data_IF_940835028708
#
_entry.id   IF_940835028708
#
_cell.length_a   1.000
_cell.length_b   1.000
_cell.length_c   1.000
_cell.angle_alpha   90.00
_cell.angle_beta   90.00
_cell.angle_gamma   90.00
#
_symmetry.space_group_name_H-M   'P 1'
#
loop_
_entity.id
_entity.type
_entity.pdbx_description
1 polymer ?
#
# COMPACT_ATOMS: atom_id res chain seq x y z
N UNK A 1 12.11 1.58 -14.92
CA UNK A 1 12.67 0.48 -14.41
C UNK A 1 13.70 0.83 -13.57
N UNK A 2 13.03 0.10 -12.21
CA UNK A 2 14.33 0.22 -11.37
C UNK A 2 15.33 -0.26 -11.38
N UNK A 3 16.45 -0.90 -10.70
CA UNK A 3 17.17 -1.63 -10.72
C UNK A 3 17.12 -3.10 -10.71
N UNK A 4 17.32 -3.37 -12.34
CA UNK A 4 17.16 -4.96 -12.71
C UNK A 4 17.92 -5.94 -11.96
N UNK A 5 19.28 -5.51 -11.14
CA UNK A 5 19.77 -6.38 -10.33
C UNK A 5 19.56 -5.71 -8.71
N UNK A 6 18.57 -5.13 -8.30
CA UNK A 6 18.49 -5.04 -6.63
C UNK A 6 17.97 -5.62 -6.12
N UNK A 7 17.64 -6.94 -6.48
CA UNK A 7 17.34 -8.13 -5.44
C UNK A 7 18.67 -9.21 -5.39
N UNK A 8 19.59 -8.92 -6.12
CA UNK A 8 20.86 -9.58 -6.01
C UNK A 8 21.77 -8.71 -4.66
N UNK A 9 21.73 -7.61 -5.22
CA UNK A 9 22.65 -6.77 -4.43
C UNK A 9 22.30 -6.01 -2.92
N UNK A 10 20.67 -6.46 -2.92
CA UNK A 10 20.59 -5.74 -1.85
C UNK A 10 19.95 -7.03 -0.65
N UNK A 11 19.95 -7.00 0.31
CA UNK A 11 19.11 -7.81 1.39
C UNK A 11 17.92 -7.43 1.63
N UNK A 12 16.95 -8.05 1.70
CA UNK A 12 16.00 -7.63 2.52
C UNK A 12 15.77 -7.47 3.83
N UNK A 13 15.05 -6.21 4.27
CA UNK A 13 15.34 -5.33 5.48
C UNK A 13 13.50 -4.51 5.35
N UNK A 14 13.14 -5.01 6.89
CA UNK A 14 11.61 -4.02 6.98
C UNK A 14 11.88 -3.21 8.63
N UNK A 15 10.87 -2.45 8.51
CA UNK A 15 11.65 -1.45 9.86
C UNK A 15 11.49 -2.05 11.30
N UNK A 16 12.01 -1.76 11.89
CA UNK A 16 12.09 -2.65 13.34
C UNK A 16 11.00 -2.22 13.86
N UNK A 17 10.51 -3.09 14.88
CA UNK A 17 9.65 -2.73 16.05
C UNK A 17 10.02 -1.72 17.31
N UNK A 18 8.84 -1.11 17.61
CA UNK A 18 9.90 -0.68 19.29
C UNK A 18 9.44 -1.97 20.46
N UNK A 19 10.22 -2.49 21.31
CA UNK A 19 10.99 -3.09 22.18
C UNK A 19 8.78 -3.56 23.15
N UNK A 20 8.84 -5.09 22.70
CA UNK A 20 7.85 -5.29 23.30
C UNK A 20 7.36 -4.54 24.90
N UNK A 21 8.05 -4.28 25.69
CA UNK A 21 8.21 -4.12 27.49
C UNK A 21 7.90 -2.15 26.94
N UNK A 22 8.38 -1.78 26.03
CA UNK A 22 8.04 -0.13 25.79
C UNK A 22 6.66 0.20 25.05
N UNK A 23 6.18 -0.55 24.20
CA UNK A 23 4.66 -0.63 23.23
C UNK A 23 3.36 -0.72 23.76
N UNK A 24 3.97 -1.96 25.33
CA UNK A 24 2.76 -1.98 25.74
C UNK A 24 2.60 -0.55 27.00
N UNK A 25 2.83 0.13 27.10
CA UNK A 25 2.99 1.63 27.96
C UNK A 25 2.12 2.69 26.91
N UNK A 26 1.76 1.97 25.86
CA UNK A 26 0.91 3.39 25.16
C UNK A 26 0.34 3.14 23.82
N UNK A 27 -0.55 3.32 23.27
CA UNK A 27 -1.28 2.94 22.08
C UNK A 27 -0.54 3.70 20.63
N UNK A 28 0.42 4.17 20.64
CA UNK A 28 1.03 4.56 19.65
C UNK A 28 1.29 3.67 18.39
N UNK A 29 1.86 4.12 16.86
CA UNK A 29 2.49 3.11 16.13
C UNK A 29 3.77 2.67 16.81
N UNK A 30 4.02 1.57 16.73
CA UNK A 30 5.33 0.31 17.08
C UNK A 30 6.16 0.04 16.04
N UNK A 31 5.49 0.07 14.81
CA UNK A 31 6.73 -0.34 13.75
C UNK A 31 7.43 1.11 13.23
N UNK A 32 8.66 1.21 12.88
CA UNK A 32 9.55 2.32 12.69
C UNK A 32 9.81 1.72 11.17
N UNK A 33 9.55 3.31 10.44
CA UNK A 33 9.67 2.96 9.46
C UNK A 33 11.66 3.53 8.79
N UNK A 34 11.79 2.44 7.90
CA UNK A 34 13.32 2.84 7.30
C UNK A 34 13.75 4.32 6.82
N UNK A 35 14.35 4.66 7.46
CA UNK A 35 15.24 5.40 6.51
C UNK A 35 15.32 5.99 5.68
N UNK A 36 14.81 6.84 4.55
CA UNK A 36 14.60 6.98 3.28
C UNK A 36 15.21 6.41 1.98
N UNK A 37 16.78 6.31 2.38
CA UNK A 37 17.87 5.78 1.28
C UNK A 37 17.66 3.92 1.26
N UNK A 38 17.63 3.63 2.69
CA UNK A 38 17.33 2.15 2.89
C UNK A 38 15.66 1.70 2.30
N UNK A 39 14.81 2.60 2.18
CA UNK A 39 13.27 2.49 1.56
C UNK A 39 13.52 2.57 0.37
N UNK A 40 14.52 3.17 -0.44
CA UNK A 40 14.69 3.64 -1.68
C UNK A 40 15.70 1.86 -2.22
N UNK A 41 16.18 1.69 -1.34
CA UNK A 41 17.10 0.67 -2.24
C UNK A 41 15.86 -0.94 -1.95
N UNK A 42 15.13 -0.74 -0.90
CA UNK A 42 14.17 -1.79 -0.65
C UNK A 42 13.62 -2.23 -1.68
N UNK A 43 13.26 -0.61 -2.52
CA UNK A 43 12.42 -0.54 -3.36
C UNK A 43 12.89 -0.91 -4.69
N UNK A 44 14.03 -0.74 -4.96
CA UNK A 44 14.88 -1.16 -6.19
C UNK A 44 15.09 -2.90 -6.25
N UNK A 45 14.78 -3.82 -4.74
CA UNK A 45 14.46 -5.17 -5.30
C UNK A 45 14.10 -5.52 -6.16
N UNK A 46 12.48 -4.74 -6.64
CA UNK A 46 11.45 -5.48 -7.42
C UNK A 46 12.39 -5.12 -9.02
N UNK A 47 11.99 -6.13 -9.71
CA UNK A 47 12.71 -6.72 -10.83
C UNK A 47 11.83 -5.99 -12.13
N UNK A 48 10.41 -5.69 -11.65
CA UNK A 48 9.65 -4.83 -12.50
C UNK A 48 9.30 -6.38 -13.56
N UNK A 49 9.15 -7.31 -13.10
CA UNK A 49 8.63 -8.66 -14.23
C UNK A 49 7.63 -8.00 -15.00
N UNK A 50 7.61 -9.03 -16.61
CA UNK A 50 6.80 -8.93 -17.37
C UNK A 50 5.77 -8.82 -17.24
N UNK A 51 5.19 -10.01 -16.54
CA UNK A 51 4.17 -10.79 -15.58
C UNK A 51 4.11 -10.87 -14.38
N UNK A 52 4.09 -9.87 -13.83
CA UNK A 52 3.87 -9.34 -12.30
C UNK A 52 3.07 -10.42 -11.17
N UNK A 53 2.94 -11.34 -10.68
CA UNK A 53 2.55 -12.19 -10.06
C UNK A 53 1.78 -11.19 -8.84
N UNK A 54 2.51 -10.46 -8.70
CA UNK A 54 2.21 -9.92 -7.25
C UNK A 54 1.25 -9.04 -7.27
N UNK A 55 0.90 -8.63 -8.32
CA UNK A 55 -0.14 -7.63 -9.04
C UNK A 55 -1.64 -8.69 -9.48
N UNK A 56 -1.08 -9.72 -9.74
CA UNK A 56 -2.51 -11.18 -10.66
C UNK A 56 -3.75 -10.64 -10.20
N UNK A 57 -4.02 -11.06 -8.72
CA UNK A 57 -5.25 -11.44 -7.98
C UNK A 57 -6.37 -12.17 -8.09
N UNK A 58 -5.36 -13.62 -8.96
CA UNK A 58 -6.09 -14.57 -9.81
C UNK A 58 -6.18 -15.21 -8.59
N UNK A 59 -7.26 -15.99 -8.81
CA UNK A 59 -7.47 -17.64 -7.94
C UNK A 59 -6.79 -18.77 -8.21
N UNK A 60 -5.59 -19.45 -7.54
CA UNK A 60 -5.03 -20.69 -7.94
C UNK A 60 -5.47 -21.40 -6.77
N UNK A 61 -5.91 -22.90 -8.02
CA UNK A 61 -6.04 -24.03 -6.55
C UNK A 61 -7.08 -23.30 -5.02
N UNK A 62 -8.21 -22.32 -5.15
CA UNK A 62 -8.95 -21.93 -4.53
C UNK A 62 -8.95 -20.76 -3.32
N UNK A 63 -7.24 -20.37 -3.76
CA UNK A 63 -6.35 -19.17 -3.17
C UNK A 63 -5.91 -18.00 -4.01
N UNK A 64 -5.91 -17.01 -2.92
CA UNK A 64 -5.62 -15.65 -3.94
C UNK A 64 -4.16 -15.83 -4.09
N UNK A 65 -3.70 -15.16 -5.06
CA UNK A 65 -2.13 -14.99 -5.63
C UNK A 65 -2.30 -14.00 -6.26
N UNK A 66 -0.76 -12.97 -5.38
CA UNK A 66 -0.91 -11.81 -5.34
C UNK A 66 -2.27 -10.65 -4.87
N UNK A 67 -2.24 -9.40 -5.00
CA UNK A 67 -3.24 -8.59 -4.41
C UNK A 67 -4.31 -8.59 -5.24
N UNK A 68 -5.21 -8.82 -4.67
CA UNK A 68 -6.75 -8.62 -4.86
C UNK A 68 -7.12 -7.48 -5.33
N UNK A 69 -6.18 -6.30 -5.26
CA UNK A 69 -6.97 -5.03 -5.60
C UNK A 69 -6.17 -4.68 -7.09
N UNK A 70 -5.35 -5.58 -7.24
CA UNK A 70 -4.47 -5.43 -8.26
C UNK A 70 -3.71 -4.03 -8.30
N UNK A 71 -3.33 -4.14 -7.13
CA UNK A 71 -2.20 -2.41 -6.79
C UNK A 71 -1.00 -3.01 -8.10
N UNK A 72 -0.45 -1.67 -8.35
CA UNK A 72 0.56 -1.58 -9.59
C UNK A 72 1.99 -1.47 -9.15
N UNK A 73 2.05 -2.52 -8.37
CA UNK A 73 3.32 -2.86 -7.23
C UNK A 73 4.60 -2.24 -8.41
N UNK A 74 4.84 -2.66 -9.18
CA UNK A 74 6.01 -2.61 -9.90
C UNK A 74 6.62 -1.46 -10.17
N UNK A 75 4.92 -0.57 -10.35
CA UNK A 75 5.02 0.45 -10.98
C UNK A 75 5.82 1.89 -9.49
N UNK A 76 4.82 1.72 -8.76
CA UNK A 76 4.94 2.51 -7.88
C UNK A 76 6.55 2.20 -6.94
N UNK A 77 6.72 0.72 -6.61
CA UNK A 77 8.33 0.67 -6.33
C UNK A 77 9.52 1.21 -6.93
N UNK A 78 8.88 1.01 -8.40
CA UNK A 78 10.07 1.69 -9.59
C UNK A 78 10.22 3.33 -8.94
N UNK A 79 8.83 4.08 -8.55
CA UNK A 79 9.19 5.51 -8.20
C UNK A 79 9.46 5.56 -7.31
N UNK A 80 9.19 4.81 -6.17
CA UNK A 80 9.98 4.98 -4.33
C UNK A 80 11.55 4.55 -4.78
N UNK A 81 11.82 3.77 -5.42
CA UNK A 81 13.37 4.13 -5.55
C UNK A 81 13.88 5.24 -6.43
N UNK A 82 13.37 6.01 -7.05
CA UNK A 82 13.55 7.12 -7.80
C UNK A 82 13.35 7.73 -6.68
N UNK A 83 13.02 7.71 -5.52
CA UNK A 83 12.80 8.88 -4.91
C UNK A 83 10.90 9.76 -5.10
N UNK A 84 10.40 9.70 -6.25
CA UNK A 84 9.40 10.31 -6.67
C UNK A 84 8.02 10.04 -5.78
N UNK A 85 7.91 10.30 -4.30
CA UNK A 85 7.00 9.68 -3.36
C UNK A 85 5.79 10.42 -4.35
N UNK A 86 5.53 11.65 -4.25
CA UNK A 86 4.35 11.79 -5.01
C UNK A 86 3.37 11.20 -6.39
N UNK A 87 4.89 10.66 -7.35
CA UNK A 87 4.14 9.80 -8.30
C UNK A 87 3.97 8.99 -7.86
N UNK A 88 4.38 7.65 -6.74
CA UNK A 88 4.32 6.47 -6.00
C UNK A 88 2.92 6.42 -5.62
N UNK A 89 2.54 7.67 -5.03
CA UNK A 89 1.20 8.03 -4.23
C UNK A 89 -0.05 8.40 -5.21
N UNK A 90 -0.03 9.09 -6.39
CA UNK A 90 -1.06 8.50 -7.46
C UNK A 90 -0.90 7.14 -8.04
N UNK A 91 0.16 6.46 -8.10
CA UNK A 91 -0.42 4.98 -8.53
C UNK A 91 -0.73 4.25 -7.23
N UNK A 92 -0.17 4.28 -6.55
CA UNK A 92 -1.01 3.84 -5.28
C UNK A 92 -2.05 3.73 -5.31
N UNK A 93 -2.85 4.84 -4.80
CA UNK A 93 -4.43 5.45 -4.76
C UNK A 93 -5.36 5.37 -6.02
N UNK A 94 -5.07 5.04 -7.04
CA UNK A 94 -5.64 3.98 -7.76
C UNK A 94 -6.69 3.02 -8.19
N UNK A 95 -5.87 1.99 -7.36
CA UNK A 95 -6.59 0.66 -6.58
C UNK A 95 -6.70 0.29 -5.17
N UNK A 96 -5.88 1.29 -4.36
CA UNK A 96 -6.08 1.25 -3.14
C UNK A 96 -6.64 2.40 -2.01
N UNK A 97 -7.70 2.43 -1.68
CA UNK A 97 -8.16 3.68 -1.04
C UNK A 97 -8.06 4.13 -0.09
N UNK A 98 -7.09 2.93 0.46
CA UNK A 98 -6.64 3.42 2.41
C UNK A 98 -5.49 2.32 2.78
N UNK A 99 -4.27 2.93 1.66
CA UNK A 99 -2.75 1.98 2.02
C UNK A 99 -2.35 2.48 3.64
N UNK A 100 -3.45 3.31 4.53
CA UNK A 100 -2.70 3.69 5.75
C UNK A 100 -3.37 1.87 6.25
N UNK A 101 -4.42 1.74 6.39
CA UNK A 101 -4.30 0.36 7.05
C UNK A 101 -3.63 -0.52 6.69
N UNK A 102 -4.27 -1.17 4.67
CA UNK A 102 -3.30 -2.23 3.94
C UNK A 102 -1.52 -2.32 4.34
N UNK A 103 -1.07 -1.46 4.43
CA UNK A 103 0.29 -1.38 4.22
C UNK A 103 0.63 -1.88 6.57
N UNK A 104 -0.36 -1.72 7.00
CA UNK A 104 -0.28 -2.32 8.38
C UNK A 104 -0.92 -3.57 8.49
N UNK A 105 -1.91 -3.60 8.26
CA UNK A 105 -2.66 -5.08 8.56
C UNK A 105 -3.16 -5.95 7.22
N UNK A 106 -2.63 -6.17 6.38
CA UNK A 106 -2.72 -7.03 5.10
C UNK A 106 -1.70 -8.09 5.43
N UNK A 107 -2.32 -9.42 5.10
CA UNK A 107 -1.44 -10.51 5.20
C UNK A 107 -0.10 -10.30 3.78
N UNK A 108 -0.20 -8.99 3.28
CA UNK A 108 1.23 -9.37 1.94
C UNK A 108 0.54 -10.29 1.09
N UNK A 109 -0.04 -11.10 -0.20
CA UNK A 109 -0.64 -11.78 -0.11
C UNK A 109 0.56 -11.21 -1.72
N UNK A 110 1.03 -10.27 -2.02
CA UNK A 110 1.66 -9.58 -3.01
C UNK A 110 3.08 -10.10 -2.92
N UNK A 111 3.65 -10.26 -1.49
CA UNK A 111 4.92 -10.48 -1.77
C UNK A 111 5.19 -12.24 -1.36
N UNK A 112 4.18 -12.68 -0.80
CA UNK A 112 3.80 -14.34 -1.11
C UNK A 112 3.85 -14.80 -2.32
N UNK A 113 3.20 -13.91 -3.64
CA UNK A 113 3.38 -14.35 -5.03
C UNK A 113 4.90 -13.43 -5.76
N UNK A 114 5.73 -12.75 -4.92
CA UNK A 114 6.73 -12.24 -5.65
C UNK A 114 7.82 -13.35 -5.89
N UNK A 115 8.43 -12.92 -7.31
CA UNK A 115 9.03 -14.02 -7.94
C UNK A 115 10.50 -14.08 -7.29
N UNK A 116 10.92 -13.10 -6.36
CA UNK A 116 11.96 -12.87 -6.10
C UNK A 116 12.25 -14.44 -4.73
N UNK A 117 10.91 -15.25 -4.35
CA UNK A 117 10.70 -16.49 -3.22
C UNK A 117 11.47 -17.44 -3.90
N UNK A 118 11.58 -17.31 -5.72
CA UNK A 118 11.98 -18.67 -6.06
C UNK A 118 13.92 -18.77 -5.37
N UNK A 119 14.11 -17.60 -5.14
CA UNK A 119 15.90 -17.85 -5.61
C UNK A 119 15.98 -17.11 -3.76
N UNK A 120 15.06 -16.37 -3.01
CA UNK A 120 15.61 -15.98 -1.86
C UNK A 120 14.23 -14.90 -1.42
N UNK A 121 14.49 -13.60 -0.90
CA UNK A 121 13.56 -12.97 0.08
C UNK A 121 12.78 -11.84 -1.23
N UNK A 122 11.21 -12.10 -0.95
CA UNK A 122 10.12 -11.03 -1.54
C UNK A 122 10.56 -10.09 -1.37
N UNK A 123 10.49 -8.83 -2.36
CA UNK A 123 10.28 -7.26 -2.28
C UNK A 123 9.48 -6.94 -0.83
N UNK A 124 10.04 -6.40 -0.23
CA UNK A 124 9.08 -5.85 1.09
C UNK A 124 7.84 -4.75 0.92
N UNK A 125 6.78 -5.13 -0.08
CA UNK A 125 6.25 -4.79 -0.94
C UNK A 125 5.28 -3.66 0.38
N UNK A 126 4.82 -4.18 1.44
CA UNK A 126 4.16 -3.67 2.45
C UNK A 126 4.34 -2.25 3.06
N UNK A 127 6.03 -2.61 3.07
CA UNK A 127 6.87 -1.69 3.55
C UNK A 127 6.93 -0.18 3.14
N UNK A 128 6.79 -0.98 1.41
CA UNK A 128 7.07 0.38 0.54
C UNK A 128 5.84 1.50 0.17
N UNK A 129 5.02 0.38 0.85
CA UNK A 129 3.00 1.09 0.22
C UNK A 129 3.14 1.66 1.58
N UNK A 130 3.39 1.12 2.89
CA UNK A 130 3.51 2.47 4.09
C UNK A 130 4.67 3.74 3.79
N UNK A 131 5.76 3.18 2.87
CA UNK A 131 6.63 4.48 3.14
C UNK A 131 5.87 5.83 2.22
N UNK A 132 5.34 4.94 1.12
CA UNK A 132 4.81 6.30 0.21
C UNK A 132 3.77 7.05 0.90
N UNK A 133 2.46 6.00 1.88
CA UNK A 133 1.48 6.99 2.10
C UNK A 133 2.05 7.54 3.61
N UNK A 134 2.89 7.36 4.99
CA UNK A 134 3.15 8.16 5.23
C UNK A 134 3.96 9.20 4.94
N UNK A 135 4.90 9.13 3.60
CA UNK A 135 5.32 10.38 3.05
C UNK A 135 4.10 11.54 2.73
N UNK A 136 3.35 11.14 1.77
CA UNK A 136 1.59 11.61 1.78
C UNK A 136 0.91 12.64 2.37
N UNK A 137 0.89 11.78 4.03
CA UNK A 137 0.64 12.55 4.73
C UNK A 137 1.55 13.53 5.38
N UNK A 138 3.44 13.35 5.72
CA UNK A 138 4.10 14.68 6.06
C UNK A 138 4.16 15.39 5.19
N UNK A 139 4.05 15.31 3.74
CA UNK A 139 3.86 16.13 3.01
C UNK A 139 2.71 17.11 2.22
N UNK A 140 1.78 16.58 2.86
CA UNK A 140 0.80 17.27 2.85
C UNK A 140 -0.09 17.08 1.42
N UNK A 141 0.48 15.81 0.43
CA UNK A 141 -0.24 15.35 -0.85
C UNK A 141 -1.82 14.48 -0.34
N UNK A 142 -2.30 14.83 0.90
CA UNK A 142 -3.73 14.26 1.05
C UNK A 142 -4.12 15.62 1.09
N UNK A 143 -5.02 15.32 0.21
CA UNK A 143 -6.24 16.49 0.30
C UNK A 143 -7.83 16.46 0.19
N UNK A 144 -8.65 16.90 0.87
CA UNK A 144 -10.15 16.78 0.57
C UNK A 144 -10.16 16.67 -0.78
N UNK A 145 -11.21 15.44 -1.51
CA UNK A 145 -11.31 15.63 -3.08
C UNK A 145 -12.93 15.42 -3.33
N UNK A 146 -13.78 16.42 -3.16
CA UNK A 146 -14.91 16.38 -2.90
C UNK A 146 -15.68 16.13 -4.80
N UNK A 147 -16.41 15.40 -5.00
CA UNK A 147 -17.29 15.57 -6.52
C UNK A 147 -17.62 16.44 -6.83
N UNK A 148 -17.01 17.32 -8.64
CA UNK A 148 -17.42 18.57 -8.91
C UNK A 148 -18.75 18.53 -9.05
N UNK A 149 -19.86 17.34 -9.49
CA UNK A 149 -21.49 17.23 -9.50
C UNK A 149 -21.91 15.97 -8.65
N UNK A 150 -22.60 16.49 -7.81
CA UNK A 150 -23.66 15.48 -6.96
C UNK A 150 -24.90 15.15 -7.93
N UNK A 151 -25.41 13.66 -7.67
CA UNK A 151 -25.88 12.86 -8.02
C UNK A 151 -27.36 12.87 -7.74
N UNK A 152 -27.55 13.78 -6.18
CA UNK A 152 -28.72 14.06 -5.67
C UNK A 152 -29.11 12.93 -4.94
N UNK A 153 -28.32 11.59 -5.25
CA UNK A 153 -28.67 10.53 -3.88
C UNK A 153 -27.85 10.73 -3.00
N UNK A 154 -28.89 10.13 -2.05
CA UNK A 154 -28.11 9.68 -0.30
C UNK A 154 -28.21 8.37 0.01
N UNK A 155 -26.89 7.88 0.37
CA UNK A 155 -26.10 6.43 0.75
C UNK A 155 -26.33 6.56 2.16
N UNK A 156 -26.36 5.28 3.12
CA UNK A 156 -25.73 4.95 4.36
C UNK A 156 -25.38 4.16 4.30
N UNK A 157 -23.87 4.17 4.87
CA UNK A 157 -23.08 3.30 5.37
C UNK A 157 -22.88 3.10 6.96
N UNK A 158 -23.00 2.00 6.78
CA UNK A 158 -23.19 0.98 8.47
C UNK A 158 -21.62 0.40 8.37
N UNK A 159 -21.27 1.10 9.68
CA UNK A 159 -19.66 0.87 10.35
C UNK A 159 -18.46 1.87 9.51
N UNK A 160 -17.75 2.15 10.03
CA UNK A 160 -16.42 2.99 10.17
C UNK A 160 -15.71 2.22 9.85
N UNK A 161 -15.47 0.68 9.54
CA UNK A 161 -13.83 -0.14 9.46
C UNK A 161 -14.01 0.27 7.87
N UNK A 162 -12.58 -0.44 7.76
CA UNK A 162 -11.78 0.16 6.37
C UNK A 162 -12.54 -0.14 5.15
N UNK A 163 -13.15 -1.73 5.21
CA UNK A 163 -14.13 -1.58 4.39
C UNK A 163 -15.48 -0.81 3.76
N UNK A 164 -16.19 0.00 4.82
CA UNK A 164 -17.07 0.89 4.85
C UNK A 164 -16.71 2.34 4.69
N UNK A 165 -15.25 2.55 5.38
CA UNK A 165 -15.13 3.85 4.43
C UNK A 165 -14.41 3.61 3.10
N UNK A 166 -13.82 2.52 2.88
CA UNK A 166 -13.39 2.20 1.35
C UNK A 166 -14.76 2.20 0.34
N UNK A 167 -15.84 2.11 0.62
CA UNK A 167 -17.14 2.29 -0.26
C UNK A 167 -17.79 3.13 0.15
N UNK A 168 -17.77 3.83 1.47
CA UNK A 168 -17.98 5.95 1.31
C UNK A 168 -17.33 6.59 0.27
N UNK A 169 -16.20 5.87 0.27
CA UNK A 169 -14.98 7.09 -0.74
C UNK A 169 -15.34 7.03 -1.66
N UNK A 170 -15.49 5.49 -2.18
CA UNK A 170 -15.82 5.06 -3.44
C UNK A 170 -16.95 5.77 -4.19
N UNK A 171 -17.95 6.25 -3.53
CA UNK A 171 -19.33 6.43 -4.04
C UNK A 171 -19.52 8.18 -3.35
N UNK A 172 -19.02 8.22 -2.62
CA UNK A 172 -18.67 9.83 -2.45
C UNK A 172 -17.82 10.46 -3.72
N UNK A 173 -16.59 9.95 -4.39
CA UNK A 173 -16.00 10.05 -5.55
C UNK A 173 -17.03 10.17 -6.74
N UNK A 174 -18.04 8.97 -6.93
CA UNK A 174 -19.17 8.95 -7.90
C UNK A 174 -20.60 10.01 -7.85
N UNK A 175 -20.17 10.49 -6.73
CA UNK A 175 -21.14 12.11 -6.78
C UNK A 175 -21.93 12.00 -5.68
N UNK A 176 -22.44 10.77 -4.98
CA UNK A 176 -23.63 10.11 -4.22
C UNK A 176 -23.22 11.31 -2.58
N UNK A 177 -24.35 11.71 -1.98
CA UNK A 177 -24.27 12.14 -1.07
C UNK A 177 -24.18 11.30 0.31
N UNK A 178 -22.97 10.71 0.97
CA UNK A 178 -23.01 9.54 2.01
C UNK A 178 -22.85 10.07 3.08
N UNK A 179 -23.16 9.69 4.24
CA UNK A 179 -23.25 9.57 5.66
C UNK A 179 -22.82 8.23 6.00
N UNK A 180 -21.67 8.16 6.51
CA UNK A 180 -21.20 6.90 7.59
C UNK A 180 -21.63 7.41 9.14
N UNK A 181 -22.30 6.04 9.54
CA UNK A 181 -22.87 5.85 10.95
C UNK A 181 -22.03 4.84 11.38
N UNK A 182 -21.43 5.08 12.87
CA UNK A 182 -20.77 4.08 13.27
C UNK A 182 -21.22 4.33 15.01
N UNK A 183 -20.74 3.47 15.74
CA UNK A 183 -21.45 2.66 17.18
C UNK A 183 -20.99 3.10 18.22
#
# INVERSE_FOLDING_TARGET
MGKPTGFMEYQRKTGNTVAPLERIKNFKEFHLQLPKKEQQMQAARCMACGVPFCQAGTMIAGMASGCPLQNLVPEWNDLVYLGNYEQAYRRLTKTNCFPEFTSRVCPALCEAACTCNVNGDPVCTKENERAIIENAWATGLITPQPPKVRTGKRVAVVGSGPSGLAAAMQLNRRGHSVTVFER
#
